data_IF_436519156556
#
_entry.id   IF_436519156556
#
_cell.length_a   1.000
_cell.length_b   1.000
_cell.length_c   1.000
_cell.angle_alpha   90.00
_cell.angle_beta   90.00
_cell.angle_gamma   90.00
#
_symmetry.space_group_name_H-M   'P 1'
#
loop_
_entity.id
_entity.type
_entity.pdbx_description
1 polymer ?
#
# COMPACT_ATOMS: atom_id res chain seq x y z
N UNK A 1 14.01 8.11 -28.60
CA UNK A 1 15.05 6.77 -28.95
C UNK A 1 16.80 7.34 -29.40
N UNK A 2 17.51 6.46 -28.63
CA UNK A 2 18.45 6.34 -28.74
C UNK A 2 19.18 7.03 -27.61
N UNK A 3 19.80 6.21 -26.24
CA UNK A 3 21.03 6.60 -25.54
C UNK A 3 21.21 5.62 -24.58
N UNK A 4 20.19 4.78 -24.23
CA UNK A 4 20.19 3.93 -22.80
C UNK A 4 20.46 2.66 -23.09
N UNK A 5 20.62 1.90 -24.57
CA UNK A 5 20.82 0.28 -24.47
C UNK A 5 22.65 0.44 -24.51
N UNK A 6 23.40 1.16 -25.04
CA UNK A 6 25.32 1.21 -24.89
C UNK A 6 25.74 1.01 -23.75
N UNK A 7 25.84 0.46 -22.85
CA UNK A 7 26.77 1.09 -21.99
C UNK A 7 28.00 2.04 -21.61
N UNK A 8 28.09 2.76 -20.75
CA UNK A 8 29.13 3.67 -20.67
C UNK A 8 30.69 3.23 -21.10
N UNK A 9 30.84 2.13 -20.66
CA UNK A 9 32.03 1.05 -20.77
C UNK A 9 32.41 0.25 -22.00
N UNK A 10 31.20 0.42 -23.15
CA UNK A 10 30.92 -0.19 -24.38
C UNK A 10 31.80 -0.46 -25.02
N UNK A 11 32.59 -1.44 -25.69
CA UNK A 11 33.85 -1.36 -27.16
C UNK A 11 33.28 -0.18 -28.20
N UNK A 12 34.25 0.38 -28.72
CA UNK A 12 33.39 1.10 -29.96
C UNK A 12 32.80 0.68 -31.53
N UNK A 13 31.90 0.82 -31.55
CA UNK A 13 30.50 0.42 -32.43
C UNK A 13 29.86 -0.69 -31.52
N UNK A 14 29.27 -1.03 -30.03
CA UNK A 14 28.64 -1.76 -29.58
C UNK A 14 27.16 -1.48 -30.08
N UNK A 15 26.73 -2.62 -30.48
CA UNK A 15 25.35 -2.17 -31.23
C UNK A 15 23.78 -2.15 -30.39
N UNK A 16 24.00 -2.17 -29.16
CA UNK A 16 23.52 -2.07 -27.84
C UNK A 16 23.11 -3.27 -27.83
N UNK A 17 22.68 -3.54 -25.95
CA UNK A 17 22.23 -4.44 -25.58
C UNK A 17 21.09 -5.10 -25.85
N UNK A 18 19.59 -4.42 -26.78
CA UNK A 18 18.50 -4.48 -26.83
C UNK A 18 18.78 -4.82 -28.40
N UNK A 19 19.50 -4.56 -28.94
CA UNK A 19 19.95 -4.64 -30.59
C UNK A 19 19.97 -6.53 -30.87
N UNK A 20 18.87 -6.63 -31.97
CA UNK A 20 18.81 -8.02 -32.78
C UNK A 20 20.97 -8.51 -33.03
N UNK A 21 21.59 -7.49 -33.39
CA UNK A 21 23.21 -8.32 -33.74
C UNK A 21 23.92 -8.06 -32.09
N UNK A 22 23.22 -7.61 -31.02
CA UNK A 22 24.04 -7.83 -29.89
C UNK A 22 24.45 -9.40 -29.13
N UNK A 23 25.93 -9.27 -29.07
CA UNK A 23 26.34 -10.84 -28.64
C UNK A 23 26.95 -11.42 -29.95
N UNK A 24 26.31 -11.15 -31.28
CA UNK A 24 26.46 -12.00 -32.52
C UNK A 24 27.36 -10.86 -33.03
N UNK A 25 27.58 -9.66 -33.29
CA UNK A 25 28.12 -8.68 -34.41
C UNK A 25 29.43 -8.78 -34.14
N UNK A 26 30.50 -8.28 -34.82
CA UNK A 26 32.38 -8.65 -34.92
C UNK A 26 32.88 -7.57 -34.08
N UNK A 27 31.60 -6.44 -33.57
CA UNK A 27 32.25 -5.22 -32.47
C UNK A 27 31.30 -6.00 -30.77
N UNK A 28 31.67 -7.34 -31.08
CA UNK A 28 30.95 -8.00 -29.58
C UNK A 28 32.25 -8.73 -29.47
N UNK A 29 33.11 -9.63 -30.63
CA UNK A 29 33.83 -10.68 -30.34
C UNK A 29 35.14 -10.25 -29.32
N UNK A 30 35.58 -11.18 -28.25
CA UNK A 30 36.32 -10.57 -26.98
C UNK A 30 35.73 -9.76 -25.47
N UNK A 31 34.64 -9.15 -25.88
CA UNK A 31 33.63 -8.41 -24.95
C UNK A 31 33.15 -9.62 -23.89
N UNK A 32 33.60 -8.92 -22.66
CA UNK A 32 33.03 -10.25 -21.23
C UNK A 32 31.85 -10.31 -21.28
N UNK A 33 30.91 -9.61 -21.79
CA UNK A 33 29.37 -9.75 -21.43
C UNK A 33 28.49 -10.72 -22.87
N UNK A 34 29.30 -10.56 -24.03
CA UNK A 34 29.09 -11.50 -25.61
C UNK A 34 27.88 -12.33 -25.32
N UNK A 35 28.44 -13.37 -24.59
CA UNK A 35 27.48 -14.28 -24.76
C UNK A 35 25.85 -13.84 -24.16
N UNK A 36 25.92 -13.31 -22.88
CA UNK A 36 24.89 -12.66 -21.85
C UNK A 36 23.83 -11.81 -23.02
N UNK A 37 24.61 -11.02 -23.95
CA UNK A 37 23.90 -10.37 -24.94
C UNK A 37 23.53 -11.14 -26.11
N UNK A 38 24.15 -12.34 -26.39
CA UNK A 38 23.82 -12.76 -27.34
C UNK A 38 21.70 -13.56 -27.19
N UNK A 39 22.42 -14.16 -25.57
CA UNK A 39 21.25 -14.60 -24.93
C UNK A 39 20.11 -14.09 -24.23
N UNK A 40 20.31 -13.08 -24.04
CA UNK A 40 19.13 -11.83 -23.84
C UNK A 40 17.89 -12.07 -24.75
N UNK A 41 16.89 -12.02 -24.09
CA UNK A 41 15.87 -11.83 -24.94
C UNK A 41 15.52 -10.03 -25.66
N UNK A 42 15.13 -10.03 -26.65
CA UNK A 42 15.56 -8.85 -27.79
C UNK A 42 13.95 -8.05 -27.82
N UNK A 43 13.86 -6.87 -27.80
CA UNK A 43 12.51 -6.69 -28.30
C UNK A 43 11.97 -6.34 -26.89
N UNK A 44 10.55 -6.32 -27.21
CA UNK A 44 9.58 -5.80 -25.75
C UNK A 44 8.94 -6.84 -24.96
N UNK A 45 9.32 -7.12 -23.64
CA UNK A 45 8.64 -8.35 -23.08
C UNK A 45 7.37 -9.09 -23.55
N UNK A 46 7.46 -10.01 -24.03
CA UNK A 46 5.52 -10.67 -24.78
C UNK A 46 5.05 -10.27 -23.03
N UNK A 47 5.40 -10.61 -22.15
CA UNK A 47 4.60 -10.51 -21.08
C UNK A 47 3.67 -9.71 -21.05
N UNK A 48 4.67 -8.39 -21.25
CA UNK A 48 3.98 -7.34 -21.23
C UNK A 48 2.95 -6.87 -21.84
N UNK A 49 2.88 -7.20 -22.82
CA UNK A 49 1.21 -6.96 -23.53
C UNK A 49 0.41 -8.00 -22.92
N UNK A 50 0.59 -9.32 -22.79
CA UNK A 50 -0.23 -9.74 -21.80
C UNK A 50 -1.44 -9.25 -20.42
N UNK A 51 -0.47 -8.57 -20.19
CA UNK A 51 -0.17 -7.36 -19.03
C UNK A 51 -1.07 -6.49 -19.03
N UNK A 52 -1.10 -5.97 -20.11
CA UNK A 52 -1.97 -5.12 -20.74
C UNK A 52 -3.64 -5.51 -21.41
N UNK A 53 -3.47 -6.53 -21.37
CA UNK A 53 -4.42 -6.75 -22.36
C UNK A 53 -5.62 -7.18 -20.49
N UNK A 54 -4.80 -8.11 -19.78
CA UNK A 54 -5.33 -8.72 -18.57
C UNK A 54 -5.60 -7.19 -17.58
N UNK A 55 -5.30 -5.87 -17.48
CA UNK A 55 -5.08 -5.23 -16.76
C UNK A 55 -6.04 -3.76 -17.43
N UNK A 56 -5.92 -4.31 -18.77
CA UNK A 56 -7.44 -3.47 -19.36
C UNK A 56 -8.44 -3.43 -18.91
N UNK A 57 -8.93 -4.30 -18.16
CA UNK A 57 -10.05 -5.02 -17.73
C UNK A 57 -10.31 -3.89 -15.89
N UNK A 58 -9.40 -3.48 -15.80
CA UNK A 58 -9.22 -2.61 -14.39
C UNK A 58 -8.95 -0.81 -14.80
N UNK A 59 -10.56 -0.42 -14.51
CA UNK A 59 -10.67 1.07 -14.34
C UNK A 59 -9.71 1.96 -13.72
N UNK A 60 -9.61 1.82 -12.53
CA UNK A 60 -8.20 2.28 -11.51
C UNK A 60 -7.85 1.62 -11.15
N UNK A 61 -6.14 2.05 -11.13
CA UNK A 61 -5.23 1.27 -10.85
C UNK A 61 -4.53 2.50 -9.70
N UNK A 62 -4.13 2.38 -7.95
CA UNK A 62 -3.64 2.88 -6.72
C UNK A 62 -3.14 2.62 -6.06
N UNK A 63 -1.80 3.14 -5.92
CA UNK A 63 -0.91 2.55 -5.11
C UNK A 63 -0.86 3.06 -3.49
N UNK A 64 -0.31 2.33 -2.43
CA UNK A 64 -0.15 2.66 -1.74
C UNK A 64 0.86 2.38 -1.19
N UNK A 65 1.50 3.72 -1.22
CA UNK A 65 3.30 3.39 -0.45
C UNK A 65 3.64 3.91 0.70
N UNK A 66 4.38 3.63 1.16
CA UNK A 66 4.89 4.40 2.59
C UNK A 66 6.50 4.34 2.40
N UNK A 67 6.91 5.31 3.31
CA UNK A 67 8.61 5.60 2.81
C UNK A 67 9.17 4.69 4.12
N UNK A 68 8.81 4.18 5.07
CA UNK A 68 8.95 3.46 6.44
C UNK A 68 8.75 2.04 6.37
N UNK A 69 8.74 1.21 7.32
CA UNK A 69 7.31 0.01 7.56
C UNK A 69 7.10 0.74 8.72
N UNK A 70 5.76 -0.08 9.23
CA UNK A 70 4.90 -0.15 10.41
C UNK A 70 4.11 1.40 10.66
N UNK A 71 4.42 2.00 9.22
CA UNK A 71 3.34 3.22 9.29
C UNK A 71 1.91 2.61 9.32
N UNK A 72 1.39 1.48 8.87
CA UNK A 72 -0.07 1.26 9.28
C UNK A 72 -0.59 1.55 7.87
N UNK A 73 0.88 0.77 6.41
CA UNK A 73 0.42 0.91 5.31
C UNK A 73 -0.71 -0.05 4.72
N UNK A 74 -0.20 -1.24 5.08
CA UNK A 74 -1.36 -2.45 4.63
C UNK A 74 -2.48 -1.90 5.52
N UNK A 75 -2.71 -1.74 6.79
CA UNK A 75 -3.77 -1.56 7.07
C UNK A 75 -4.84 -0.31 6.71
N UNK A 76 -4.40 0.57 6.03
CA UNK A 76 -5.04 2.00 5.25
C UNK A 76 -4.81 1.31 3.79
N UNK A 77 -4.61 0.33 3.03
CA UNK A 77 -4.55 -0.60 1.78
C UNK A 77 -6.10 -0.89 1.89
N UNK A 78 -6.37 -2.11 2.76
CA UNK A 78 -7.35 -3.24 3.86
C UNK A 78 -8.62 -2.04 3.88
N UNK A 79 -8.29 -1.01 4.64
CA UNK A 79 -9.38 -0.30 4.78
C UNK A 79 -9.87 0.32 3.62
N UNK A 80 -9.59 1.06 3.17
CA UNK A 80 -9.79 1.72 1.48
C UNK A 80 -9.93 0.76 0.96
N UNK A 81 -9.86 -0.50 0.77
CA UNK A 81 -10.16 -1.52 -0.22
C UNK A 81 -11.93 -1.81 0.39
N UNK A 82 -12.41 -1.90 1.72
CA UNK A 82 -12.84 -1.86 2.35
C UNK A 82 -14.24 -0.78 2.01
N UNK A 83 -13.96 0.44 2.63
CA UNK A 83 -14.79 1.46 2.00
C UNK A 83 -15.04 1.37 0.94
N UNK A 84 -14.10 1.12 -0.23
CA UNK A 84 -14.90 1.38 -1.92
C UNK A 84 -15.67 0.11 -1.99
N UNK A 85 -15.33 -0.81 -1.48
CA UNK A 85 -16.27 -1.94 -1.82
C UNK A 85 -17.76 -1.41 -1.00
N UNK A 86 -18.24 -0.92 0.50
CA UNK A 86 -18.93 -0.66 0.98
C UNK A 86 -19.97 0.77 0.16
N UNK A 87 -18.89 1.31 -0.68
CA UNK A 87 -19.61 1.91 -1.97
C UNK A 87 -19.81 1.27 -3.59
N UNK A 88 -20.26 -0.09 -3.38
CA UNK A 88 -20.52 -1.19 -4.55
C UNK A 88 -19.50 -1.46 -5.28
N UNK A 89 -17.89 -0.63 -5.34
CA UNK A 89 -17.08 -1.05 -6.61
C UNK A 89 -16.32 -2.49 -6.35
N UNK A 90 -16.21 -2.71 -7.60
CA UNK A 90 -15.48 -4.22 -7.73
C UNK A 90 -13.90 -3.87 -7.49
N UNK A 91 -13.20 -4.59 -6.36
CA UNK A 91 -11.85 -4.28 -5.55
C UNK A 91 -11.21 -5.35 -6.23
N UNK A 92 -10.19 -4.94 -6.34
CA UNK A 92 -8.47 -6.16 -6.36
C UNK A 92 -7.72 -5.36 -5.55
N UNK A 93 -7.45 -5.71 -4.14
CA UNK A 93 -6.84 -6.00 -3.47
C UNK A 93 -4.99 -6.38 -4.19
N UNK A 94 -3.95 -6.10 -4.17
CA UNK A 94 -3.01 -7.04 -4.61
C UNK A 94 -1.46 -6.29 -3.76
N UNK A 95 -1.50 -7.50 -3.14
CA UNK A 95 -0.30 -7.48 -1.82
C UNK A 95 0.90 -7.62 -2.77
N UNK A 96 2.05 -7.14 -2.74
CA UNK A 96 3.50 -7.06 -3.04
C UNK A 96 4.29 -6.85 -2.13
N UNK A 97 3.84 -6.83 -1.15
CA UNK A 97 5.24 -6.50 0.26
C UNK A 97 5.60 -7.97 1.01
N UNK A 98 6.37 -8.06 0.13
CA UNK A 98 6.89 -9.71 -0.57
C UNK A 98 7.53 -10.12 0.96
N UNK A 99 8.22 -9.22 1.96
CA UNK A 99 9.56 -9.40 2.64
C UNK A 99 8.24 -9.83 4.43
N UNK A 100 7.17 -8.76 4.51
CA UNK A 100 5.71 -8.95 5.52
C UNK A 100 4.88 -8.89 5.04
N UNK A 101 3.94 -10.21 4.04
CA UNK A 101 2.45 -9.77 3.70
C UNK A 101 1.65 -9.72 5.00
N UNK A 102 0.90 -8.75 5.23
CA UNK A 102 -0.08 -8.37 5.82
C UNK A 102 -1.45 -8.75 5.83
N UNK A 103 -1.44 -8.29 4.20
CA UNK A 103 -3.02 -8.06 4.32
C UNK A 103 -3.89 -9.28 3.79
N UNK A 104 -3.42 -10.95 4.23
CA UNK A 104 -3.99 -12.29 4.60
C UNK A 104 -5.01 -12.06 5.68
N UNK A 105 -3.91 -11.76 6.51
CA UNK A 105 -4.16 -11.46 8.04
C UNK A 105 -5.03 -10.07 8.57
N UNK A 106 -4.73 -9.09 7.93
CA UNK A 106 -5.87 -7.79 7.91
C UNK A 106 -6.92 -8.16 7.18
N UNK A 107 -7.49 -8.47 6.36
CA UNK A 107 -8.62 -9.20 5.71
C UNK A 107 -8.99 -10.69 6.67
N UNK A 108 -8.99 -11.53 7.32
CA UNK A 108 -8.91 -12.71 8.29
C UNK A 108 -9.12 -14.01 6.81
N UNK A 109 -8.45 -13.46 6.10
CA UNK A 109 -7.88 -15.23 5.05
C UNK A 109 -6.89 -15.92 5.73
N UNK A 110 -5.74 -15.74 6.75
CA UNK A 110 -5.13 -16.99 7.04
C UNK A 110 -5.14 -18.11 6.59
N UNK A 111 -4.45 -19.17 6.06
CA UNK A 111 -4.67 -19.93 5.71
C UNK A 111 -5.66 -20.33 4.26
N UNK A 112 -5.66 -19.28 3.52
CA UNK A 112 -6.38 -19.43 2.39
C UNK A 112 -5.28 -19.74 1.58
N UNK A 113 -5.47 -20.49 0.05
CA UNK A 113 -4.34 -20.18 -0.82
C UNK A 113 -4.90 -20.29 -2.27
N UNK A 114 -4.11 -19.63 -2.72
CA UNK A 114 -4.53 -19.35 -4.41
C UNK A 114 -4.56 -20.20 -4.98
N UNK A 115 -5.87 -20.91 -6.33
CA UNK A 115 -6.24 -22.07 -6.44
C UNK A 115 -6.00 -22.02 -7.88
N UNK A 116 -5.39 -22.71 -8.96
CA UNK A 116 -5.16 -22.67 -10.25
C UNK A 116 -6.35 -23.33 -10.88
N UNK A 117 -6.33 -22.66 -12.00
CA UNK A 117 -7.79 -23.10 -12.92
C UNK A 117 -7.39 -22.75 -14.67
N UNK A 118 -8.40 -22.81 -15.11
CA UNK A 118 -8.11 -23.15 -17.15
C UNK A 118 -7.91 -21.74 -17.46
N UNK A 119 -8.35 -20.67 -16.75
CA UNK A 119 -8.40 -19.33 -17.49
C UNK A 119 -7.34 -18.51 -15.60
N UNK A 120 -6.33 -19.81 -15.23
CA UNK A 120 -5.16 -18.73 -14.75
C UNK A 120 -5.65 -18.92 -12.80
N UNK A 121 -5.00 -17.99 -12.63
CA UNK A 121 -4.52 -18.27 -10.74
C UNK A 121 -6.14 -17.10 -9.87
N UNK A 122 -6.99 -18.12 -9.40
CA UNK A 122 -8.09 -17.54 -8.76
C UNK A 122 -7.74 -16.33 -7.75
N UNK A 123 -8.28 -15.36 -7.58
CA UNK A 123 -7.87 -14.34 -6.32
C UNK A 123 -8.78 -14.99 -5.25
N UNK A 124 -8.71 -15.06 -4.10
CA UNK A 124 -9.23 -15.03 -2.63
C UNK A 124 -9.89 -14.16 -2.31
N UNK A 125 -11.36 -14.46 -2.06
CA UNK A 125 -12.62 -13.55 -2.03
C UNK A 125 -12.88 -13.03 -0.40
N UNK A 126 -12.75 -11.68 -0.01
CA UNK A 126 -13.18 -11.62 1.39
C UNK A 126 -14.89 -11.69 1.59
N UNK A 127 -15.35 -10.32 0.69
CA UNK A 127 -16.50 -10.51 0.58
C UNK A 127 -16.92 -10.75 -0.99
N UNK A 128 -17.95 -10.71 -1.45
CA UNK A 128 -18.58 -10.64 -2.89
C UNK A 128 -18.08 -10.09 -4.20
N UNK A 129 -17.30 -8.20 -3.63
CA UNK A 129 -16.77 -7.75 -4.51
C UNK A 129 -15.42 -7.53 -4.12
N UNK A 130 -14.35 -7.84 -2.72
CA UNK A 130 -13.05 -7.95 -2.97
C UNK A 130 -12.30 -8.75 -2.76
N UNK A 131 -11.78 -9.15 -3.76
CA UNK A 131 -10.69 -9.71 -4.65
C UNK A 131 -9.46 -9.72 -4.14
N UNK A 132 -8.67 -10.85 -3.48
CA UNK A 132 -6.92 -10.68 -2.92
C UNK A 132 -6.29 -11.26 -3.81
N UNK A 133 -4.74 -10.74 -4.14
CA UNK A 133 -3.82 -11.58 -4.24
C UNK A 133 -2.54 -11.21 -2.91
N UNK A 134 -1.96 -12.14 -2.63
CA UNK A 134 -0.68 -11.74 -1.50
C UNK A 134 -0.09 -13.12 -1.72
N UNK A 135 1.73 -12.68 -1.61
CA UNK A 135 2.93 -13.90 -1.41
C UNK A 135 2.31 -14.67 -0.28
N UNK A 136 1.87 -13.89 1.22
CA UNK A 136 1.35 -15.14 1.86
C UNK A 136 0.58 -15.63 1.81
N UNK A 137 -0.38 -15.97 -0.03
CA UNK A 137 -0.94 -17.38 -0.10
C UNK A 137 -0.03 -18.38 -0.97
N UNK A 138 1.09 -17.95 -0.80
CA UNK A 138 1.94 -18.85 -1.50
C UNK A 138 3.04 -19.54 -0.65
N UNK A 139 2.90 -18.69 0.65
CA UNK A 139 3.99 -19.37 1.79
C UNK A 139 3.39 -20.59 2.37
N UNK A 140 3.87 -21.46 2.95
CA UNK A 140 4.25 -22.67 3.65
C UNK A 140 3.83 -22.62 5.03
N UNK A 141 3.79 -21.61 5.67
CA UNK A 141 3.67 -21.26 6.85
C UNK A 141 3.60 -19.37 7.17
N UNK A 142 2.65 -18.76 8.42
CA UNK A 142 3.09 -17.49 8.16
C UNK A 142 4.47 -17.30 8.96
N UNK A 143 5.12 -18.26 9.41
CA UNK A 143 6.35 -17.85 10.37
C UNK A 143 8.03 -17.94 9.37
N UNK A 144 6.88 -18.37 7.82
CA UNK A 144 8.36 -18.20 7.29
C UNK A 144 9.27 -17.21 6.59
N UNK A 145 10.36 -17.02 6.70
CA UNK A 145 10.93 -15.92 6.65
C UNK A 145 11.33 -16.00 4.89
N UNK A 146 10.59 -15.27 4.31
CA UNK A 146 10.69 -15.29 2.10
C UNK A 146 12.07 -14.75 1.88
N UNK A 147 13.03 -15.00 1.81
CA UNK A 147 14.51 -14.46 1.36
C UNK A 147 14.45 -15.06 0.58
N UNK A 148 14.31 -14.01 -0.72
CA UNK A 148 13.57 -14.19 -2.06
C UNK A 148 15.15 -13.27 -2.95
N UNK A 149 15.80 -13.49 -3.60
CA UNK A 149 16.05 -12.86 -4.96
C UNK A 149 15.57 -12.00 -5.84
N UNK A 150 16.52 -10.52 -5.91
CA UNK A 150 15.25 -9.84 -6.67
C UNK A 150 14.46 -10.03 -8.06
N UNK A 151 15.35 -11.13 -8.80
CA UNK A 151 14.06 -11.46 -10.53
C UNK A 151 13.35 -12.54 -9.84
N UNK A 152 13.69 -13.04 -8.92
CA UNK A 152 12.16 -13.85 -8.10
C UNK A 152 11.37 -13.49 -8.12
N UNK A 153 11.07 -11.99 -6.89
CA UNK A 153 9.88 -11.39 -6.46
C UNK A 153 9.57 -10.34 -8.04
N UNK A 154 10.01 -9.95 -8.61
CA UNK A 154 9.51 -9.22 -10.03
C UNK A 154 9.16 -10.51 -10.84
N UNK A 155 9.50 -11.62 -11.25
CA UNK A 155 8.72 -12.36 -11.87
C UNK A 155 7.52 -13.01 -11.69
N UNK A 156 7.59 -12.91 -9.83
CA UNK A 156 5.99 -13.36 -9.23
C UNK A 156 5.04 -11.90 -9.26
N UNK A 157 5.46 -10.73 -9.29
CA UNK A 157 4.48 -9.47 -9.32
C UNK A 157 3.81 -9.66 -10.76
N UNK A 158 4.98 -9.79 -11.54
CA UNK A 158 4.21 -10.32 -13.52
C UNK A 158 3.50 -11.16 -13.42
N UNK A 159 3.84 -12.10 -12.44
CA UNK A 159 2.50 -13.66 -12.85
C UNK A 159 1.29 -13.05 -12.18
N UNK A 160 1.73 -12.24 -10.69
CA UNK A 160 0.34 -11.33 -10.02
C UNK A 160 -0.76 -10.89 -11.31
N UNK A 161 0.24 -10.33 -12.10
CA UNK A 161 -0.39 -9.03 -13.24
C UNK A 161 -0.76 -10.10 -14.40
N UNK A 162 -0.47 -10.89 -14.97
CA UNK A 162 -0.35 -11.55 -16.23
C UNK A 162 -1.50 -12.95 -15.92
N UNK A 163 -1.50 -14.08 -14.94
CA UNK A 163 -1.75 -15.20 -14.65
C UNK A 163 -3.00 -15.07 -13.09
N UNK A 164 -3.80 -14.01 -12.62
CA UNK A 164 -4.28 -13.89 -11.97
C UNK A 164 -5.67 -13.38 -12.87
N UNK A 165 -6.61 -14.17 -12.93
CA UNK A 165 -7.96 -13.65 -13.17
C UNK A 165 -8.78 -12.73 -12.33
N UNK A 166 -8.64 -11.57 -12.28
CA UNK A 166 -9.28 -10.55 -11.58
C UNK A 166 -10.87 -10.01 -12.14
N UNK A 167 -11.14 -10.33 -13.10
CA UNK A 167 -11.94 -9.90 -13.99
C UNK A 167 -12.72 -8.65 -14.19
N UNK A 168 -13.55 -8.04 -14.40
CA UNK A 168 -14.00 -6.65 -13.98
C UNK A 168 -13.67 -6.15 -13.02
N UNK A 169 -12.98 -4.94 -12.64
CA UNK A 169 -12.40 -4.29 -11.57
C UNK A 169 -12.65 -2.19 -11.62
N UNK A 170 -13.38 -1.79 -10.73
CA UNK A 170 -13.35 -0.50 -10.39
C UNK A 170 -12.04 -0.44 -10.33
N UNK A 171 -11.86 -0.74 -9.11
CA UNK A 171 -10.01 0.09 -8.81
C UNK A 171 -9.15 -1.54 -8.20
N UNK A 172 -8.02 -1.43 -8.89
CA UNK A 172 -6.80 -2.28 -8.45
C UNK A 172 -6.23 -1.67 -6.91
N UNK A 173 -6.31 -2.02 -5.67
CA UNK A 173 -5.17 -1.01 -5.00
C UNK A 173 -4.14 -2.22 -4.69
N UNK A 174 -3.22 -1.96 -5.10
CA UNK A 174 -1.08 -2.27 -4.77
C UNK A 174 -0.88 -1.85 -3.42
N UNK A 175 -0.87 -2.81 -2.46
CA UNK A 175 -0.03 -2.34 -1.32
C UNK A 175 1.40 -3.05 -1.71
N UNK A 176 2.53 -1.59 -1.29
CA UNK A 176 4.34 -1.71 -1.79
C UNK A 176 4.98 -1.99 -0.80
N UNK A 177 5.88 -2.85 -0.59
CA UNK A 177 6.88 -2.61 0.13
C UNK A 177 6.84 -1.24 0.72
N UNK A 178 8.01 -1.02 1.89
CA UNK A 178 8.02 0.51 2.08
C UNK A 178 9.31 0.80 2.12
N UNK A 179 9.82 2.06 1.56
CA UNK A 179 10.86 2.59 1.08
C UNK A 179 11.03 2.10 -0.63
N UNK A 180 11.23 3.05 -1.45
CA UNK A 180 12.01 2.90 -2.70
C UNK A 180 12.74 1.72 -3.37
N UNK A 181 11.84 0.47 -3.49
CA UNK A 181 12.27 -1.01 -3.88
C UNK A 181 12.35 -1.25 -5.33
N UNK A 182 12.82 -2.21 -5.87
CA UNK A 182 12.57 -2.58 -7.14
C UNK A 182 11.20 -3.18 -7.46
N UNK A 183 10.84 -3.75 -6.26
CA UNK A 183 9.46 -4.32 -6.79
C UNK A 183 8.31 -3.09 -6.95
N UNK A 184 8.63 -2.28 -6.57
CA UNK A 184 8.18 -0.36 -6.85
C UNK A 184 8.02 0.07 -8.16
N UNK A 185 9.99 -0.22 -8.31
CA UNK A 185 10.11 0.26 -10.03
C UNK A 185 8.92 -0.81 -10.87
N UNK A 186 9.20 -2.39 -10.64
CA UNK A 186 8.98 -3.08 -11.45
C UNK A 186 7.38 -3.06 -11.83
N UNK A 187 6.88 -3.21 -10.76
CA UNK A 187 5.18 -2.74 -10.80
C UNK A 187 4.10 -1.09 -11.76
N UNK A 188 5.44 -0.20 -11.00
CA UNK A 188 5.32 0.79 -12.42
C UNK A 188 5.53 0.55 -14.17
N UNK A 189 6.75 0.19 -14.19
CA UNK A 189 7.07 -0.87 -15.29
C UNK A 189 5.68 -1.84 -16.15
N UNK A 190 5.85 -2.79 -14.97
CA UNK A 190 4.60 -3.42 -16.08
C UNK A 190 3.07 -3.17 -16.29
N UNK A 191 2.82 -2.17 -15.23
CA UNK A 191 1.39 -1.08 -15.38
C UNK A 191 1.84 0.10 -16.56
N UNK A 192 2.59 0.32 -16.91
CA UNK A 192 2.94 1.61 -17.47
C UNK A 192 2.19 1.86 -19.23
N UNK A 193 1.90 0.35 -19.57
CA UNK A 193 1.00 0.56 -20.92
C UNK A 193 -0.71 0.78 -20.54
N UNK A 194 -1.28 0.43 -19.04
CA UNK A 194 -2.52 0.51 -18.98
C UNK A 194 -2.80 1.96 -18.24
N UNK A 195 -2.00 2.75 -17.67
CA UNK A 195 -2.22 3.84 -17.42
C UNK A 195 -2.25 3.43 -15.27
N UNK A 196 -1.80 4.53 -14.69
CA UNK A 196 -1.74 4.32 -13.26
C UNK A 196 -2.24 5.41 -12.72
N UNK A 197 -3.48 5.97 -11.89
CA UNK A 197 -4.21 6.48 -11.48
C UNK A 197 -3.45 7.44 -10.82
N UNK A 198 -2.57 7.17 -9.76
CA UNK A 198 -1.81 7.54 -9.13
C UNK A 198 -1.58 6.81 -7.39
N UNK A 199 -0.47 7.67 -7.07
CA UNK A 199 -0.28 6.91 -5.35
C UNK A 199 -1.11 7.54 -4.16
N UNK A 200 -1.05 6.86 -3.25
CA UNK A 200 -1.01 7.34 -2.36
C UNK A 200 -0.30 6.99 -1.14
N UNK A 201 0.42 7.86 -0.34
CA UNK A 201 1.48 8.08 0.41
C UNK A 201 0.98 7.76 1.81
N UNK A 202 1.64 7.06 2.83
CA UNK A 202 1.31 6.62 4.15
C UNK A 202 2.52 7.06 4.98
N UNK A 203 1.96 7.51 5.99
CA UNK A 203 3.03 8.41 6.91
C UNK A 203 2.66 8.27 8.08
N UNK A 204 3.72 8.70 9.32
CA UNK A 204 3.39 8.60 10.75
C UNK A 204 4.32 10.58 11.49
N UNK A 205 3.39 10.97 12.25
CA UNK A 205 4.12 12.50 12.24
C UNK A 205 5.44 12.84 12.79
N UNK A 206 5.95 11.59 13.26
CA UNK A 206 7.44 11.35 13.46
C UNK A 206 8.40 12.33 12.50
N UNK A 207 9.42 13.05 12.79
CA UNK A 207 10.21 13.97 11.99
C UNK A 207 10.98 12.75 10.93
N UNK A 208 11.45 12.08 11.54
CA UNK A 208 12.39 10.72 11.15
C UNK A 208 11.57 10.16 9.73
N UNK A 209 9.83 10.39 9.76
CA UNK A 209 9.72 9.43 8.64
C UNK A 209 9.17 10.41 7.49
N UNK A 210 8.92 11.66 8.04
CA UNK A 210 8.85 12.66 7.13
C UNK A 210 9.86 12.71 6.12
N UNK A 211 11.03 12.90 6.47
CA UNK A 211 11.90 12.87 5.70
C UNK A 211 12.22 11.52 3.98
N UNK A 212 11.14 10.23 4.96
CA UNK A 212 11.08 9.03 3.93
C UNK A 212 10.26 9.31 3.07
N UNK A 213 8.94 9.93 3.37
CA UNK A 213 8.19 10.68 3.12
C UNK A 213 8.54 11.39 1.36
N UNK A 214 9.03 12.70 1.71
CA UNK A 214 10.00 13.58 1.04
C UNK A 214 10.89 12.46 -0.58
N UNK A 215 10.98 11.43 -0.43
CA UNK A 215 11.76 10.67 -1.06
C UNK A 215 10.85 10.01 -1.76
N UNK A 216 9.61 9.41 -1.06
CA UNK A 216 8.92 9.09 -1.85
C UNK A 216 7.99 9.43 -2.65
N UNK A 217 7.64 10.86 -2.40
CA UNK A 217 7.37 11.88 -3.39
C UNK A 217 8.08 12.27 -4.55
N UNK A 218 9.55 12.23 -4.16
CA UNK A 218 10.52 12.15 -5.31
C UNK A 218 10.24 10.93 -6.05
N UNK A 219 10.75 9.85 -5.44
CA UNK A 219 10.26 8.37 -6.50
C UNK A 219 9.13 8.43 -6.99
N UNK A 220 8.06 8.90 -6.99
CA UNK A 220 6.75 9.28 -7.87
C UNK A 220 6.96 9.82 -8.73
N UNK A 221 7.36 11.05 -8.57
CA UNK A 221 7.85 12.46 -9.32
C UNK A 221 8.35 11.78 -10.36
N UNK A 222 9.80 10.89 -9.89
CA UNK A 222 10.75 10.19 -11.02
C UNK A 222 10.02 9.18 -12.45
N UNK A 223 9.36 8.47 -11.61
CA UNK A 223 8.68 7.49 -12.02
C UNK A 223 7.46 7.69 -13.12
N UNK A 224 7.22 8.87 -13.09
CA UNK A 224 5.98 9.44 -13.54
C UNK A 224 4.18 9.04 -12.80
N UNK A 225 4.40 8.84 -11.84
CA UNK A 225 3.13 8.69 -10.83
C UNK A 225 2.59 9.61 -10.04
N UNK A 226 1.55 9.85 -10.20
CA UNK A 226 0.66 10.85 -9.77
C UNK A 226 1.01 10.54 -8.32
N UNK A 227 0.79 11.58 -7.31
CA UNK A 227 0.55 11.37 -5.96
C UNK A 227 -0.58 12.17 -5.74
N UNK A 228 -1.63 10.86 -5.75
CA UNK A 228 -2.99 11.59 -4.91
C UNK A 228 -3.08 12.44 -3.77
N UNK A 229 -2.44 11.59 -2.71
CA UNK A 229 -2.14 12.55 -1.58
C UNK A 229 -1.40 11.87 -0.53
N UNK A 230 -0.81 12.83 0.70
CA UNK A 230 -0.69 12.01 2.11
C UNK A 230 -1.29 11.60 3.17
N UNK A 231 -1.63 10.58 3.25
CA UNK A 231 -2.16 10.47 4.49
C UNK A 231 -1.23 10.07 5.77
N UNK A 232 -1.48 10.69 7.11
CA UNK A 232 -0.83 11.29 8.20
C UNK A 232 -1.39 10.24 9.44
N UNK A 233 -1.07 8.95 9.14
CA UNK A 233 -1.31 7.90 10.00
C UNK A 233 -0.79 7.88 11.51
N UNK A 234 -1.41 7.62 12.71
CA UNK A 234 -1.22 7.53 14.00
C UNK A 234 -0.56 8.88 15.00
N UNK A 235 -1.77 9.54 14.03
CA UNK A 235 -1.66 11.20 14.48
C UNK A 235 -2.58 11.78 15.64
N UNK A 236 -1.70 11.68 16.99
CA UNK A 236 -2.12 11.51 18.03
C UNK A 236 -2.95 10.46 18.73
N UNK A 237 -3.32 10.45 19.70
CA UNK A 237 -4.42 9.46 20.78
C UNK A 237 -5.26 9.88 20.72
N UNK A 238 -6.83 9.40 20.54
CA UNK A 238 -7.73 9.56 21.07
C UNK A 238 -8.29 8.95 21.23
N UNK A 239 -9.17 9.03 22.44
CA UNK A 239 -10.39 7.81 22.61
C UNK A 239 -10.90 8.11 23.76
N UNK A 240 -12.28 7.10 24.22
CA UNK A 240 -13.11 7.59 24.95
C UNK A 240 -12.31 7.69 26.84
N UNK A 241 -12.63 8.79 27.08
CA UNK A 241 -11.98 8.53 28.62
C UNK A 241 -12.10 7.95 29.45
N UNK A 242 -13.15 7.11 29.43
CA UNK A 242 -13.28 5.92 30.66
C UNK A 242 -12.50 4.20 29.69
N UNK A 243 -11.59 5.07 28.68
CA UNK A 243 -10.96 3.66 28.29
C UNK A 243 -9.23 3.69 28.52
N UNK A 244 -9.29 5.04 28.75
CA UNK A 244 -7.81 5.01 29.48
C UNK A 244 -8.02 3.83 31.06
N UNK A 245 -6.39 3.54 30.81
CA UNK A 245 -5.58 2.90 31.84
C UNK A 245 -5.60 4.47 32.93
N UNK A 246 -5.98 4.33 34.14
CA UNK A 246 -5.40 5.06 35.00
C UNK A 246 -4.70 4.78 36.31
N UNK A 247 -3.42 5.13 35.96
CA UNK A 247 -1.86 4.51 36.64
C UNK A 247 -1.71 5.54 37.97
N UNK A 248 -1.77 5.41 39.33
CA UNK A 248 -1.37 5.74 40.30
C UNK A 248 -0.10 5.66 40.65
N UNK A 249 1.15 6.55 40.45
CA UNK A 249 2.45 6.35 40.72
C UNK A 249 2.49 6.61 42.39
N UNK A 250 3.09 5.83 43.09
CA UNK A 250 3.72 5.56 44.37
C UNK A 250 5.10 6.14 44.44
N UNK A 251 5.53 7.12 45.52
CA UNK A 251 6.74 7.82 46.09
C UNK A 251 8.06 6.27 45.89
N UNK A 252 7.92 5.31 45.89
CA UNK A 252 8.97 4.34 45.34
C UNK A 252 8.74 4.32 43.84
N UNK A 253 7.89 4.87 43.43
CA UNK A 253 7.81 4.88 41.33
C UNK A 253 7.08 3.38 41.23
N UNK A 254 6.26 3.02 41.86
CA UNK A 254 5.51 1.86 41.58
C UNK A 254 4.48 2.53 40.92
N UNK A 255 3.35 1.82 40.14
CA UNK A 255 2.09 2.06 39.37
C UNK A 255 1.57 1.00 39.53
N UNK A 256 0.13 1.86 40.02
CA UNK A 256 -0.54 0.87 40.44
C UNK A 256 -1.59 1.48 40.03
N UNK A 257 -2.90 0.62 38.95
CA UNK A 257 -3.52 0.62 38.26
C UNK A 257 -4.98 0.82 39.03
N UNK A 258 -5.50 1.98 39.01
CA UNK A 258 -6.78 2.71 39.73
C UNK A 258 -7.99 2.71 38.58
N UNK A 259 -8.19 2.14 38.08
CA UNK A 259 -8.99 2.69 36.79
C UNK A 259 -10.42 2.44 37.27
N UNK A 260 -10.39 1.48 37.76
CA UNK A 260 -12.04 1.05 38.63
C UNK A 260 -12.66 2.13 39.32
N UNK A 261 -11.56 2.60 40.62
CA UNK A 261 -11.81 4.04 41.41
C UNK A 261 -11.95 4.98 40.44
N UNK A 262 -11.20 5.32 39.40
CA UNK A 262 -11.52 6.86 38.77
C UNK A 262 -12.89 6.40 38.34
N UNK A 263 -13.24 5.43 37.60
CA UNK A 263 -14.40 5.20 36.85
C UNK A 263 -15.60 5.55 37.75
N UNK A 264 -15.57 4.90 39.00
CA UNK A 264 -16.37 4.72 39.77
C UNK A 264 -17.24 6.21 40.75
N UNK A 265 -15.76 7.01 40.69
CA UNK A 265 -15.55 8.85 40.99
C UNK A 265 -16.01 9.29 40.71
N UNK A 266 -15.71 9.14 38.89
CA UNK A 266 -16.17 10.34 37.73
C UNK A 266 -17.88 9.74 37.58
N UNK A 267 -18.39 8.30 37.98
CA UNK A 267 -19.44 8.29 37.70
C UNK A 267 -20.39 8.87 38.67
N UNK A 268 -20.10 9.00 39.90
CA UNK A 268 -20.74 9.88 41.25
C UNK A 268 -20.33 11.54 41.48
N UNK A 269 -19.23 11.81 41.10
CA UNK A 269 -18.74 13.23 41.18
C UNK A 269 -18.56 13.83 39.89
N UNK A 270 -18.69 13.38 38.84
CA UNK A 270 -19.05 14.34 37.36
C UNK A 270 -19.32 13.49 35.95
N UNK A 271 -20.48 13.06 36.01
CA UNK A 271 -21.30 11.82 35.13
C UNK A 271 -21.21 12.47 33.76
N UNK A 272 -20.91 13.85 33.56
CA UNK A 272 -20.66 14.64 32.54
C UNK A 272 -19.18 13.71 31.65
N UNK A 273 -18.16 14.14 32.45
CA UNK A 273 -17.01 13.03 32.25
C UNK A 273 -16.42 11.91 31.53
N UNK A 274 -17.76 11.45 31.63
CA UNK A 274 -18.25 9.37 31.17
C UNK A 274 -18.37 9.23 29.80
N UNK A 275 -18.52 10.58 28.97
CA UNK A 275 -18.79 11.00 27.65
C UNK A 275 -17.62 11.64 26.85
N UNK A 276 -16.24 12.06 27.29
CA UNK A 276 -15.52 12.58 26.88
C UNK A 276 -14.28 11.79 26.19
N UNK A 277 -14.08 12.39 25.38
CA UNK A 277 -12.97 11.90 24.30
C UNK A 277 -11.96 12.76 24.67
N UNK A 278 -10.79 11.77 25.21
CA UNK A 278 -9.20 12.46 25.81
C UNK A 278 -8.61 12.58 24.72
N UNK A 279 -8.02 13.34 24.00
CA UNK A 279 -6.86 13.41 22.78
C UNK A 279 -5.51 14.01 23.70
N UNK A 280 -4.29 13.36 23.45
CA UNK A 280 -2.48 13.45 23.41
C UNK A 280 -2.17 13.70 22.17
N UNK A 281 -1.36 14.75 21.70
CA UNK A 281 -0.16 14.38 21.08
C UNK A 281 0.95 13.25 21.55
N UNK A 282 1.22 12.36 20.45
CA UNK A 282 2.23 11.56 20.61
C UNK A 282 3.69 11.97 20.18
N UNK A 283 3.55 12.50 18.92
CA UNK A 283 4.57 13.01 18.72
C UNK A 283 4.50 14.75 18.27
N UNK A 284 5.59 14.84 18.37
CA UNK A 284 5.93 16.84 18.19
C UNK A 284 5.57 16.85 17.04
N UNK A 285 4.28 18.08 16.77
CA UNK A 285 3.55 18.36 16.07
C UNK A 285 4.09 20.11 15.82
N UNK A 286 4.87 20.82 16.25
CA UNK A 286 5.36 22.05 16.24
C UNK A 286 6.09 22.63 15.00
N UNK A 287 6.22 21.24 14.33
CA UNK A 287 7.26 21.37 13.01
C UNK A 287 5.83 21.90 11.35
N UNK A 288 4.81 21.14 11.99
CA UNK A 288 3.78 21.47 11.15
C UNK A 288 3.29 19.81 10.53
N UNK A 289 4.55 19.21 10.73
CA UNK A 289 4.06 17.67 10.32
C UNK A 289 3.84 17.34 8.96
N UNK A 290 2.63 16.40 8.18
CA UNK A 290 2.91 16.13 7.02
C UNK A 290 2.13 16.80 5.86
N UNK A 291 1.07 17.74 6.94
CA UNK A 291 0.28 18.85 5.98
C UNK A 291 1.26 20.05 6.00
N UNK A 292 2.26 20.36 6.30
CA UNK A 292 2.98 21.52 6.05
C UNK A 292 4.03 21.07 4.90
N UNK A 293 4.51 19.71 5.06
CA UNK A 293 5.10 18.84 4.10
C UNK A 293 4.33 18.69 2.79
N UNK A 294 3.41 18.69 2.47
CA UNK A 294 2.96 18.43 1.37
C UNK A 294 2.69 19.74 1.03
N UNK A 295 2.37 20.75 1.50
CA UNK A 295 2.25 22.36 0.87
C UNK A 295 3.70 22.49 0.38
N UNK A 296 4.76 22.18 0.95
CA UNK A 296 5.78 22.72 0.57
C UNK A 296 6.54 21.36 -0.55
N UNK A 297 5.68 20.38 -0.90
CA UNK A 297 5.95 19.98 -2.02
C UNK A 297 5.08 19.79 -3.44
N UNK A 298 4.05 20.79 -3.23
CA UNK A 298 2.94 20.83 -3.50
C UNK A 298 2.63 19.16 -4.31
N UNK A 299 1.53 18.67 -3.21
CA UNK A 299 1.55 17.64 -2.75
C UNK A 299 -0.18 17.79 -2.19
N UNK A 300 -1.26 16.78 -2.50
CA UNK A 300 -2.55 17.08 -1.54
C UNK A 300 -2.29 16.36 -0.52
N UNK A 301 -2.87 16.67 0.49
CA UNK A 301 -2.55 16.63 2.11
C UNK A 301 -4.32 15.59 2.34
N UNK A 302 -4.23 14.45 2.06
CA UNK A 302 -5.87 14.08 2.50
C UNK A 302 -6.22 13.54 3.49
N UNK A 303 -5.37 13.96 4.72
CA UNK A 303 -6.37 13.84 6.43
C UNK A 303 -4.74 13.20 7.18
N UNK A 304 -5.76 13.26 8.34
CA UNK A 304 -5.03 12.20 9.70
C UNK A 304 -5.95 11.37 10.36
N UNK A 305 -5.12 10.44 10.39
CA UNK A 305 -6.02 9.45 11.24
C UNK A 305 -5.39 9.27 12.40
N UNK A 306 -6.26 8.73 13.48
CA UNK A 306 -5.46 8.97 14.94
C UNK A 306 -5.04 7.24 15.41
N UNK A 307 -4.41 7.42 16.50
CA UNK A 307 -4.21 6.08 17.20
C UNK A 307 -5.41 5.79 17.54
N UNK A 308 -6.06 4.24 17.27
CA UNK A 308 -7.23 3.69 17.29
C UNK A 308 -7.26 2.30 17.73
N UNK A 309 -6.73 2.35 19.32
CA UNK A 309 -7.13 0.94 19.43
C UNK A 309 -8.15 -0.60 18.92
N UNK A 310 -9.16 0.41 18.69
CA UNK A 310 -10.10 -0.43 17.65
C UNK A 310 -9.91 -0.96 16.26
N UNK A 311 -9.26 0.26 15.68
CA UNK A 311 -8.04 -0.14 14.06
C UNK A 311 -7.75 -1.16 14.45
N UNK A 312 -6.73 -1.35 15.22
CA UNK A 312 -5.98 -2.22 15.33
C UNK A 312 -6.52 -3.80 15.76
N UNK A 313 -7.52 -3.57 16.59
CA UNK A 313 -7.93 -4.83 16.59
C UNK A 313 -9.08 -5.10 15.31
N UNK A 314 -9.60 -4.04 14.96
CA UNK A 314 -10.23 -4.69 13.66
C UNK A 314 -9.38 -5.39 12.34
N UNK A 315 -8.24 -4.80 12.49
CA UNK A 315 -6.91 -5.08 11.54
C UNK A 315 -6.86 -6.63 12.12
N UNK A 316 -6.48 -6.92 13.32
CA UNK A 316 -5.83 -7.96 13.94
C UNK A 316 -7.24 -9.11 13.98
N UNK A 317 -8.13 -8.97 13.47
CA UNK A 317 -9.61 -10.10 13.30
C UNK A 317 -10.05 -9.56 11.86
N UNK A 318 -9.32 -8.99 11.26
CA UNK A 318 -9.49 -9.05 9.71
C UNK A 318 -10.87 -8.82 9.42
N UNK A 319 -11.00 -7.59 9.89
CA UNK A 319 -12.87 -6.82 9.73
C UNK A 319 -12.65 -5.66 9.18
N UNK A 320 -13.29 -5.01 8.53
CA UNK A 320 -13.59 -3.58 8.54
C UNK A 320 -14.03 -2.30 9.63
N UNK A 321 -13.76 -1.37 9.78
CA UNK A 321 -13.36 -0.45 10.62
C UNK A 321 -14.93 -0.07 10.71
N UNK A 322 -15.64 0.07 9.60
CA UNK A 322 -16.84 0.70 9.56
C UNK A 322 -18.35 -0.11 9.88
N UNK A 323 -18.17 -1.00 9.72
CA UNK A 323 -19.35 -1.86 10.11
C UNK A 323 -19.98 -2.01 11.74
N UNK A 324 -18.95 -1.93 12.90
CA UNK A 324 -19.52 -2.63 14.12
C UNK A 324 -19.72 -1.26 15.11
N UNK A 325 -19.37 0.17 14.68
CA UNK A 325 -19.18 1.42 15.22
C UNK A 325 -18.16 1.52 16.54
N UNK A 326 -17.13 0.64 16.65
CA UNK A 326 -16.19 0.39 17.29
C UNK A 326 -15.55 1.71 17.22
N UNK A 327 -14.99 1.76 15.82
CA UNK A 327 -13.91 2.82 15.61
C UNK A 327 -14.12 4.33 15.71
N UNK A 328 -14.47 4.72 16.62
CA UNK A 328 -15.38 6.06 16.61
C UNK A 328 -14.83 7.07 16.09
N UNK A 329 -13.34 7.72 16.32
CA UNK A 329 -12.51 8.42 15.88
C UNK A 329 -11.27 8.00 14.55
N UNK A 330 -11.22 6.30 14.06
CA UNK A 330 -10.39 6.19 12.86
C UNK A 330 -11.65 5.78 12.31
N UNK A 331 -12.83 5.44 11.65
CA UNK A 331 -13.47 5.25 11.30
C UNK A 331 -13.85 6.37 10.04
N UNK A 332 -14.16 7.58 10.87
CA UNK A 332 -14.90 8.71 10.56
C UNK A 332 -13.62 9.28 9.84
N UNK A 333 -12.52 9.41 10.57
CA UNK A 333 -10.94 9.96 9.85
C UNK A 333 -11.22 9.55 8.38
N UNK A 334 -10.98 8.08 8.43
CA UNK A 334 -10.72 7.60 7.32
C UNK A 334 -11.71 7.26 5.69
N UNK A 335 -12.62 7.86 6.23
CA UNK A 335 -13.86 7.92 5.33
C UNK A 335 -13.58 9.29 4.93
N UNK A 336 -13.75 10.28 5.66
CA UNK A 336 -13.31 11.75 5.41
C UNK A 336 -12.31 12.01 4.26
N UNK A 337 -11.31 10.84 4.67
CA UNK A 337 -9.80 10.67 3.70
C UNK A 337 -10.28 10.12 2.55
N UNK A 338 -11.31 9.10 2.41
CA UNK A 338 -11.10 8.22 1.15
C UNK A 338 -12.78 9.04 0.23
N UNK A 339 -13.75 9.60 0.76
CA UNK A 339 -14.70 10.91 -0.27
C UNK A 339 -13.80 12.10 -0.18
N UNK A 340 -12.54 12.21 0.00
CA UNK A 340 -11.73 13.97 -0.61
C UNK A 340 -10.75 12.91 -1.78
N UNK A 341 -10.46 11.50 -1.23
CA UNK A 341 -9.59 10.96 -2.43
C UNK A 341 -10.74 10.87 -3.78
N UNK A 342 -11.71 10.34 -3.46
CA UNK A 342 -12.82 10.02 -4.76
C UNK A 342 -13.37 11.49 -5.36
N UNK A 343 -13.41 12.41 -4.56
CA UNK A 343 -13.82 13.35 -4.95
C UNK A 343 -12.36 14.16 -5.59
N UNK A 344 -11.65 14.73 -5.46
CA UNK A 344 -10.70 15.22 -5.72
C UNK A 344 -9.83 14.83 -7.65
N UNK A 345 -10.75 13.56 -7.53
CA UNK A 345 -9.95 12.53 -8.85
C UNK A 345 -10.96 12.28 -9.54
N UNK A 346 -12.37 12.43 -9.63
CA UNK A 346 -13.60 12.16 -10.23
C UNK A 346 -13.48 10.96 -10.08
N UNK A 347 -13.62 10.37 -9.30
CA UNK A 347 -14.08 8.59 -9.08
C UNK A 347 -15.31 8.87 -9.16
N UNK A 348 -16.05 8.78 -10.08
CA UNK A 348 -17.80 8.45 -10.24
C UNK A 348 -18.23 7.23 -10.14
N UNK A 349 -18.72 6.18 -9.86
CA UNK A 349 -19.60 5.51 -10.15
C UNK A 349 -19.71 5.67 -12.02
N UNK A 350 -19.42 5.08 -13.08
CA UNK A 350 -20.23 5.46 -13.82
C UNK A 350 -21.53 4.41 -13.94
N UNK A 351 -22.35 5.28 -13.06
CA UNK A 351 -24.03 4.52 -13.40
C UNK A 351 -24.04 3.92 -14.48
N UNK A 352 -24.09 2.59 -14.81
CA UNK A 352 -24.86 1.28 -15.87
C UNK A 352 -26.00 2.38 -16.67
N UNK A 353 -25.67 3.10 -17.89
CA UNK A 353 -26.77 4.17 -17.66
C UNK A 353 -27.79 2.97 -18.09
N UNK A 354 -29.14 3.02 -17.57
CA UNK A 354 -30.27 2.78 -17.41
C UNK A 354 -30.94 2.53 -18.95
N UNK A 355 -30.71 2.02 -19.81
CA UNK A 355 -31.21 1.72 -21.06
C UNK A 355 -32.49 0.38 -20.69
#
# INVERSE_FOLDING_TARGET
>A
MANGDIPEDANGHCPGTQSDSAGKSDACQGCPNQEACATAPKGPDPDLVVIAERMANVKHKIFVLSGKGGVGKSTFSAQLSFALAAMDFQIGLLDIDICGPSIPKMLGLEGQGIRENNLGWSPVYVDGNIRVISIGFLLPGPDEAVVWRGPRKTGLIKNFLKDVYWNELDFLVVDTPPGTSDEQISIVQFLGATGIDGAIIVTTPQQVSLIDVRKEITFCKNVGVKVLGVVENMSGLCQPLMDFKFMRMTETGEHTDISEWVREYLREKAPVLQNLIACSEVFDSSSGGAEKMCREMDVPFLGKVPLDPQLCKAAEEGRSCFIDNKCQLSAPALKTIIEKLIENNGFSRMLVDSA
#
